data_IF_663620458958
#
_entry.id   IF_663620458958
#
_cell.length_a   1.000
_cell.length_b   1.000
_cell.length_c   1.000
_cell.angle_alpha   90.00
_cell.angle_beta   90.00
_cell.angle_gamma   90.00
#
_symmetry.space_group_name_H-M   'P 1'
#
loop_
_entity.id
_entity.type
_entity.pdbx_description
1 polymer ?
#
# COMPACT_ATOMS: atom_id res chain seq x y z
N UNK A 1 3.70 14.08 -6.73
CA UNK A 1 3.97 15.80 -6.55
C UNK A 1 5.13 15.68 -5.14
N UNK A 2 4.18 15.98 -4.06
CA UNK A 2 4.63 15.53 -2.78
C UNK A 2 5.95 14.92 -2.08
N UNK A 3 5.89 14.08 -2.80
CA UNK A 3 6.59 12.30 -2.23
C UNK A 3 7.96 13.16 -3.21
N UNK A 4 8.23 13.28 -4.34
CA UNK A 4 9.54 13.79 -5.30
C UNK A 4 9.78 14.81 -4.83
N UNK A 5 9.07 16.02 -4.27
CA UNK A 5 9.68 17.28 -3.59
C UNK A 5 10.38 16.58 -2.46
N UNK A 6 9.55 15.94 -1.39
CA UNK A 6 10.12 15.86 -0.02
C UNK A 6 11.24 14.29 0.03
N UNK A 7 11.33 14.06 -1.08
CA UNK A 7 13.04 13.38 -1.28
C UNK A 7 14.05 14.35 -2.00
N UNK A 8 13.60 15.45 -2.42
CA UNK A 8 14.60 16.35 -3.57
C UNK A 8 15.31 16.89 -2.28
N UNK A 9 16.57 16.53 -2.92
CA UNK A 9 17.94 16.76 -1.63
C UNK A 9 18.12 18.81 -1.37
N UNK A 10 17.60 19.43 -2.59
CA UNK A 10 17.85 20.97 -2.84
C UNK A 10 16.35 21.37 -1.82
N UNK A 11 15.69 20.72 -1.21
CA UNK A 11 14.71 21.11 -0.80
C UNK A 11 14.79 19.95 0.90
N UNK A 12 16.32 19.55 1.03
CA UNK A 12 16.12 19.16 2.45
C UNK A 12 16.11 17.81 2.34
N UNK A 13 15.56 17.13 1.36
CA UNK A 13 15.30 15.55 1.69
C UNK A 13 16.73 14.91 1.41
N UNK A 14 16.59 13.40 1.56
CA UNK A 14 17.64 12.51 1.32
C UNK A 14 18.29 11.83 0.11
N UNK A 15 17.27 12.57 -0.75
CA UNK A 15 17.16 11.84 -2.31
C UNK A 15 16.62 10.33 -2.11
N UNK A 16 17.45 9.58 -3.11
CA UNK A 16 17.22 8.05 -3.28
C UNK A 16 18.55 7.32 -2.42
N UNK A 17 17.79 6.46 -1.60
CA UNK A 17 19.38 5.50 -1.11
C UNK A 17 20.17 4.50 -2.08
N UNK A 18 18.98 3.77 -2.75
CA UNK A 18 19.37 2.81 -3.75
C UNK A 18 20.08 3.44 -5.38
N UNK A 19 19.71 4.56 -5.67
CA UNK A 19 20.27 5.51 -6.39
C UNK A 19 21.32 6.47 -6.05
N UNK A 20 22.20 6.81 -5.95
CA UNK A 20 23.04 7.96 -5.41
C UNK A 20 22.97 9.31 -6.66
N UNK A 21 22.75 10.20 -6.31
CA UNK A 21 22.57 11.54 -7.08
C UNK A 21 20.93 11.43 -7.64
N UNK A 22 19.90 10.52 -7.58
CA UNK A 22 18.63 10.48 -7.87
C UNK A 22 18.01 10.87 -6.87
N UNK A 23 16.78 12.13 -6.78
CA UNK A 23 15.72 12.13 -6.21
C UNK A 23 14.75 10.88 -5.80
N UNK A 24 14.70 10.71 -6.74
CA UNK A 24 13.53 9.50 -6.85
C UNK A 24 13.90 8.65 -7.46
N UNK A 25 13.38 6.94 -7.82
CA UNK A 25 13.70 5.89 -8.60
C UNK A 25 12.47 5.21 -9.16
N UNK A 26 12.32 4.23 -10.06
CA UNK A 26 10.89 3.86 -10.88
C UNK A 26 10.33 2.68 -10.51
N UNK A 27 10.90 2.14 -9.20
CA UNK A 27 10.85 0.91 -8.63
C UNK A 27 9.74 1.22 -7.39
N UNK A 28 8.36 0.64 -7.62
CA UNK A 28 7.35 1.27 -6.79
C UNK A 28 7.40 -0.06 -5.59
N UNK A 29 8.65 -0.65 -5.17
CA UNK A 29 8.99 -0.91 -4.18
C UNK A 29 9.62 -0.43 -2.94
N UNK A 30 10.46 0.62 -3.91
CA UNK A 30 11.29 1.51 -3.05
C UNK A 30 10.72 2.83 -3.28
N UNK A 31 10.39 3.48 -4.45
CA UNK A 31 9.82 4.76 -4.56
C UNK A 31 8.41 4.85 -5.05
N UNK A 32 8.03 5.52 -6.08
CA UNK A 32 6.86 5.24 -7.32
C UNK A 32 7.23 4.81 -7.94
N UNK A 33 6.13 4.14 -9.09
CA UNK A 33 5.71 3.58 -10.01
C UNK A 33 5.92 4.83 -10.95
N UNK A 34 6.32 3.90 -12.51
CA UNK A 34 6.60 5.01 -13.71
C UNK A 34 7.01 4.29 -14.71
N UNK A 35 5.71 4.80 -16.00
CA UNK A 35 6.31 4.20 -16.95
C UNK A 35 6.04 4.90 -17.99
N UNK A 36 6.75 4.51 -19.06
CA UNK A 36 7.27 5.42 -20.21
C UNK A 36 6.02 5.91 -21.59
N UNK A 37 6.33 6.55 -21.96
CA UNK A 37 4.89 6.79 -23.19
C UNK A 37 5.60 6.22 -23.91
N UNK A 38 5.49 5.10 -24.42
CA UNK A 38 6.17 3.90 -25.49
C UNK A 38 5.15 3.09 -24.74
N UNK A 39 5.76 2.40 -23.21
CA UNK A 39 4.98 1.24 -22.76
C UNK A 39 3.44 2.13 -22.87
N UNK A 40 3.01 3.41 -22.11
CA UNK A 40 1.41 3.26 -22.33
C UNK A 40 0.93 3.44 -23.58
N UNK A 41 1.59 3.92 -24.58
CA UNK A 41 0.81 3.70 -25.95
C UNK A 41 0.77 2.49 -26.44
N UNK A 42 1.76 1.42 -26.16
CA UNK A 42 1.68 0.02 -26.10
C UNK A 42 0.50 -0.60 -25.24
N UNK A 43 0.40 -0.11 -23.96
CA UNK A 43 -0.58 -0.35 -23.15
C UNK A 43 -2.08 0.01 -23.35
N UNK A 44 -1.92 1.22 -23.96
CA UNK A 44 -3.43 1.78 -24.28
C UNK A 44 -4.18 1.66 -25.83
N UNK A 45 -3.47 1.56 -26.62
CA UNK A 45 -3.36 1.30 -27.74
C UNK A 45 -4.04 2.25 -27.95
N UNK A 46 -5.67 2.57 -29.13
CA UNK A 46 -6.19 3.37 -29.73
C UNK A 46 -6.91 4.46 -28.43
N UNK A 47 -6.74 3.81 -27.42
CA UNK A 47 -7.11 5.11 -26.35
C UNK A 47 -5.92 5.81 -25.40
N UNK A 48 -5.03 5.47 -25.85
CA UNK A 48 -3.66 6.50 -25.61
C UNK A 48 -4.14 7.60 -25.65
N UNK A 49 -4.20 8.34 -26.31
CA UNK A 49 -4.58 9.82 -26.39
C UNK A 49 -5.39 10.07 -25.42
N UNK A 50 -6.88 9.66 -25.14
CA UNK A 50 -8.16 9.83 -24.30
C UNK A 50 -7.31 9.67 -23.26
N UNK A 51 -6.87 8.31 -23.03
CA UNK A 51 -6.39 8.27 -21.16
C UNK A 51 -5.00 9.36 -20.67
N UNK A 52 -4.17 9.98 -21.87
CA UNK A 52 -2.92 10.44 -21.69
C UNK A 52 -3.44 12.02 -21.74
N UNK A 53 -3.89 12.31 -21.98
CA UNK A 53 -4.97 13.93 -21.81
C UNK A 53 -5.89 14.07 -20.92
N UNK A 54 -6.53 13.09 -20.69
CA UNK A 54 -7.36 12.93 -18.93
C UNK A 54 -5.75 13.60 -17.96
N UNK A 55 -4.74 12.26 -18.17
CA UNK A 55 -4.10 12.36 -16.78
C UNK A 55 -3.15 13.93 -17.19
N UNK A 56 -3.03 14.19 -17.96
CA UNK A 56 -2.18 15.63 -18.11
C UNK A 56 -2.49 16.61 -17.62
N UNK A 57 -3.89 16.77 -17.85
CA UNK A 57 -4.75 17.61 -17.39
C UNK A 57 -5.16 17.63 -15.62
N UNK A 58 -5.48 16.47 -15.18
CA UNK A 58 -5.11 16.50 -14.15
C UNK A 58 -4.06 16.69 -13.35
N UNK A 59 -2.85 16.45 -13.72
CA UNK A 59 -1.11 16.86 -13.54
C UNK A 59 -1.41 18.57 -13.49
N UNK A 60 -1.38 19.28 -14.26
CA UNK A 60 -1.79 20.77 -15.29
C UNK A 60 -2.64 21.25 -13.94
N UNK A 61 -3.92 20.92 -13.91
CA UNK A 61 -4.94 21.74 -12.59
C UNK A 61 -4.24 21.46 -11.01
N UNK A 62 -3.31 20.91 -11.09
CA UNK A 62 -2.82 20.31 -9.78
C UNK A 62 -1.32 21.03 -9.68
N UNK A 63 -0.83 21.90 -10.58
CA UNK A 63 0.51 22.63 -10.59
C UNK A 63 0.76 23.02 -9.50
N UNK A 64 2.14 22.98 -8.98
CA UNK A 64 2.47 23.23 -7.82
C UNK A 64 1.70 23.16 -6.42
N UNK A 65 0.70 21.98 -6.86
CA UNK A 65 0.14 21.82 -5.12
C UNK A 65 0.77 21.08 -4.64
N UNK A 66 0.79 21.34 -3.90
CA UNK A 66 1.51 19.85 -2.54
C UNK A 66 1.02 19.92 -1.01
N UNK A 67 0.88 18.83 -0.16
CA UNK A 67 0.61 18.36 1.55
C UNK A 67 1.88 18.66 2.12
N UNK A 68 0.78 19.91 2.81
CA UNK A 68 1.65 20.01 4.06
C UNK A 68 1.25 19.14 4.74
N UNK A 69 1.91 19.33 6.62
CA UNK A 69 1.73 19.13 7.78
C UNK A 69 2.78 19.82 8.68
N UNK A 70 2.11 21.39 9.48
CA UNK A 70 3.07 21.56 10.42
C UNK A 70 4.17 22.35 9.41
N UNK A 71 3.65 22.78 8.47
CA UNK A 71 4.59 23.92 7.32
C UNK A 71 6.05 22.46 6.96
N UNK A 72 5.72 21.04 6.81
CA UNK A 72 6.43 20.68 6.83
C UNK A 72 6.01 19.32 5.56
N UNK A 73 6.58 19.07 3.97
CA UNK A 73 6.13 18.37 3.53
C UNK A 73 5.62 16.92 3.98
N UNK A 74 4.47 16.43 3.97
CA UNK A 74 3.91 15.21 4.22
C UNK A 74 4.48 13.90 3.76
N UNK A 75 4.86 12.50 4.35
CA UNK A 75 4.76 11.49 3.52
C UNK A 75 3.83 11.06 2.72
N UNK A 76 3.49 10.90 1.56
CA UNK A 76 2.29 10.98 1.06
C UNK A 76 2.25 8.99 0.62
N UNK A 77 2.08 8.32 1.08
CA UNK A 77 2.36 6.80 0.90
C UNK A 77 0.67 6.53 0.68
N UNK A 78 0.41 5.86 -0.52
CA UNK A 78 -0.45 5.28 -1.23
C UNK A 78 -0.23 4.00 -1.91
N UNK A 79 -2.11 3.42 -1.89
CA UNK A 79 -2.06 1.71 -2.21
C UNK A 79 -3.07 1.59 -2.64
N UNK A 80 -3.34 0.32 -3.30
CA UNK A 80 -4.01 0.16 -4.43
C UNK A 80 -5.73 0.31 -3.72
N UNK A 81 -5.44 -0.69 -2.95
CA UNK A 81 -6.81 -1.38 -2.29
C UNK A 81 -6.89 -1.78 -0.69
N UNK A 82 -7.63 -0.97 0.04
CA UNK A 82 -7.35 -1.42 1.49
C UNK A 82 -7.59 -2.62 2.28
N UNK A 83 -9.09 -2.51 1.70
CA UNK A 83 -9.40 -3.83 2.15
C UNK A 83 -10.63 -3.36 3.50
N UNK A 84 -11.32 -2.15 3.13
CA UNK A 84 -12.48 -1.39 3.59
C UNK A 84 -11.94 -0.24 4.85
N UNK A 85 -10.83 -0.23 4.71
CA UNK A 85 -10.10 0.51 5.94
C UNK A 85 -8.23 0.82 6.00
N UNK A 86 -7.93 1.56 6.23
CA UNK A 86 -6.69 2.14 6.00
C UNK A 86 -6.07 2.03 7.02
N UNK A 87 -4.55 1.85 7.17
CA UNK A 87 -3.64 1.10 8.41
C UNK A 87 -3.28 2.51 8.73
N UNK A 88 -2.93 2.21 10.60
CA UNK A 88 -2.30 3.56 10.99
C UNK A 88 -0.62 3.09 10.83
N UNK A 89 -0.07 4.41 10.18
CA UNK A 89 1.39 3.59 10.13
C UNK A 89 2.49 3.62 10.91
N UNK A 90 2.21 3.04 12.37
CA UNK A 90 2.74 2.52 13.39
C UNK A 90 2.62 0.91 13.40
N UNK A 91 1.03 0.73 12.79
CA UNK A 91 0.81 -0.86 12.72
C UNK A 91 1.14 -1.27 11.38
N UNK A 92 2.58 -0.61 10.46
CA UNK A 92 2.72 -0.55 9.17
C UNK A 92 4.62 -0.92 9.40
N UNK A 93 5.16 0.47 10.05
CA UNK A 93 6.46 0.91 10.23
C UNK A 93 6.87 0.99 11.51
N UNK A 94 6.41 1.01 12.77
CA UNK A 94 6.34 0.65 13.78
C UNK A 94 6.60 2.70 14.22
N UNK A 95 6.54 3.23 13.49
CA UNK A 95 6.51 4.89 13.76
C UNK A 95 5.17 5.61 13.75
N UNK A 96 4.88 6.39 14.85
CA UNK A 96 3.29 7.15 14.71
C UNK A 96 3.50 7.92 13.72
N UNK A 97 3.08 8.49 12.78
CA UNK A 97 3.08 9.99 11.95
C UNK A 97 1.52 10.20 11.50
N UNK A 98 1.27 11.33 12.17
CA UNK A 98 0.08 12.13 12.72
C UNK A 98 -1.10 11.92 11.88
N UNK A 99 -0.50 12.23 10.47
CA UNK A 99 -1.55 11.98 9.30
C UNK A 99 -1.67 11.24 8.73
N UNK A 100 -1.09 10.14 9.29
CA UNK A 100 -1.69 8.97 8.32
C UNK A 100 -1.95 7.85 9.30
N UNK A 101 -3.01 8.08 9.47
CA UNK A 101 -4.39 7.06 10.37
C UNK A 101 -5.37 6.15 9.80
N UNK A 102 -5.74 5.75 10.75
CA UNK A 102 -6.45 4.59 9.87
C UNK A 102 -8.26 4.90 9.59
N UNK A 103 -8.48 5.12 8.60
CA UNK A 103 -10.14 5.97 8.06
C UNK A 103 -10.65 4.12 7.60
N UNK A 104 -11.96 4.83 7.53
CA UNK A 104 -12.69 3.61 6.22
C UNK A 104 -12.00 3.70 5.07
N UNK A 105 -12.13 2.94 4.48
CA UNK A 105 -12.38 3.41 2.83
C UNK A 105 -13.33 2.31 2.54
N UNK A 106 -14.68 2.94 1.82
CA UNK A 106 -15.62 2.62 1.57
C UNK A 106 -15.68 2.54 -0.19
N UNK A 107 -16.33 1.65 -0.70
CA UNK A 107 -16.28 1.08 -2.03
C UNK A 107 -15.55 1.06 -3.25
N UNK A 108 -14.40 0.16 -2.31
CA UNK A 108 -13.20 -0.45 -2.54
C UNK A 108 -13.76 -2.18 -3.01
N UNK A 109 -15.24 -2.69 -2.88
CA UNK A 109 -15.66 -4.12 -3.53
C UNK A 109 -15.82 -4.00 -4.75
N UNK A 110 -15.79 -3.21 -5.58
CA UNK A 110 -15.81 -2.89 -6.84
C UNK A 110 -14.59 -3.21 -7.85
N UNK A 111 -13.26 -3.66 -7.11
CA UNK A 111 -11.96 -4.28 -7.78
C UNK A 111 -11.69 -5.13 -7.62
N UNK A 112 -11.24 -5.34 -9.03
CA UNK A 112 -10.99 -6.85 -9.49
C UNK A 112 -10.21 -8.21 -8.41
N UNK A 113 -9.28 -7.17 -7.71
CA UNK A 113 -8.45 -7.53 -6.93
C UNK A 113 -8.68 -7.19 -5.27
N UNK A 114 -9.90 -7.19 -5.23
CA UNK A 114 -10.38 -7.19 -3.49
C UNK A 114 -9.96 -7.63 -3.16
N UNK A 115 -10.88 -9.39 -3.69
CA UNK A 115 -10.28 -10.62 -2.57
C UNK A 115 -10.03 -11.43 -3.75
N UNK A 116 -8.68 -11.73 -3.32
CA UNK A 116 -8.19 -13.00 -3.76
C UNK A 116 -8.22 -13.78 -3.17
N UNK A 117 -7.65 -15.04 -3.57
CA UNK A 117 -7.57 -16.59 -3.14
C UNK A 117 -5.83 -17.11 -3.61
N UNK A 118 -5.11 -17.55 -2.76
CA UNK A 118 -3.87 -18.12 -3.16
C UNK A 118 -4.34 -19.67 -2.32
N UNK A 119 -4.06 -20.72 -3.21
CA UNK A 119 -4.14 -22.27 -3.22
C UNK A 119 -3.00 -22.81 -2.84
N UNK A 120 -2.43 -23.66 -1.83
CA UNK A 120 -1.16 -24.22 -1.87
C UNK A 120 -1.37 -25.73 -0.99
N UNK A 121 -0.66 -26.64 -1.75
CA UNK A 121 -0.71 -28.21 -0.81
C UNK A 121 -0.48 -27.88 0.31
N UNK A 122 -0.86 -28.58 1.29
CA UNK A 122 -0.37 -28.70 2.61
C UNK A 122 1.20 -28.71 2.65
N UNK A 123 1.88 -29.96 1.95
CA UNK A 123 2.89 -30.34 1.81
C UNK A 123 3.82 -29.08 1.40
N UNK A 124 3.46 -27.98 0.28
CA UNK A 124 4.10 -26.96 -0.44
C UNK A 124 4.01 -25.99 0.86
N UNK A 125 3.10 -25.47 1.46
CA UNK A 125 3.35 -24.80 2.45
C UNK A 125 4.12 -24.99 3.80
N UNK A 126 4.23 -26.39 4.38
CA UNK A 126 5.03 -26.44 5.71
C UNK A 126 6.40 -26.18 4.42
N UNK A 127 6.64 -26.96 3.21
CA UNK A 127 7.85 -26.67 3.17
C UNK A 127 8.52 -25.09 3.00
N UNK A 128 7.66 -23.90 2.56
CA UNK A 128 8.12 -22.43 2.29
C UNK A 128 8.14 -22.07 3.71
N UNK A 129 7.62 -22.88 4.73
CA UNK A 129 7.17 -22.32 6.10
C UNK A 129 8.68 -22.45 6.73
N UNK A 130 9.17 -23.93 6.46
CA UNK A 130 10.65 -25.11 6.57
C UNK A 130 11.79 -24.45 5.78
N UNK A 131 11.79 -24.01 4.77
CA UNK A 131 12.47 -23.11 3.82
C UNK A 131 13.01 -21.62 4.82
N UNK A 132 12.03 -20.89 5.52
CA UNK A 132 11.97 -19.40 6.08
C UNK A 132 12.77 -19.84 7.83
N UNK A 133 12.33 -20.94 8.17
CA UNK A 133 12.66 -21.13 9.53
C UNK A 133 12.74 -22.79 9.91
N UNK A 134 13.85 -23.41 9.78
CA UNK A 134 14.25 -24.24 9.86
C UNK A 134 13.69 -25.67 10.62
N UNK A 135 13.74 -24.48 11.97
CA UNK A 135 13.66 -25.09 13.61
C UNK A 135 11.81 -25.35 13.11
N UNK A 136 10.97 -24.98 12.50
CA UNK A 136 9.72 -25.51 12.60
C UNK A 136 8.94 -26.53 12.93
N UNK A 137 8.66 -27.22 14.15
CA UNK A 137 7.81 -28.20 14.11
C UNK A 137 6.26 -28.21 13.57
N UNK A 138 6.26 -29.03 11.84
CA UNK A 138 5.26 -28.97 11.55
C UNK A 138 5.32 -30.19 10.71
N UNK A 139 4.16 -30.87 10.65
CA UNK A 139 3.74 -32.15 9.58
C UNK A 139 2.39 -31.53 9.04
N UNK A 140 2.41 -32.25 7.93
CA UNK A 140 1.70 -31.51 6.83
C UNK A 140 0.00 -32.58 6.82
N UNK A 141 -0.23 -32.57 8.17
CA UNK A 141 -1.74 -32.95 8.97
C UNK A 141 -2.23 -32.12 9.72
N UNK A 142 -3.67 -31.56 9.41
CA UNK A 142 -4.21 -30.63 10.49
C UNK A 142 -3.76 -29.13 10.72
N UNK A 143 -2.71 -28.71 9.49
CA UNK A 143 -2.49 -27.80 9.42
C UNK A 143 -3.07 -26.29 10.36
N UNK A 144 -4.45 -26.27 9.73
CA UNK A 144 -5.10 -25.36 9.98
C UNK A 144 -5.46 -25.29 11.66
N UNK A 145 -5.36 -26.25 12.38
CA UNK A 145 -5.24 -26.54 14.03
C UNK A 145 -4.11 -25.82 14.40
N UNK A 146 -2.88 -25.90 13.70
CA UNK A 146 -1.85 -25.67 14.20
C UNK A 146 -1.18 -24.03 14.00
N UNK A 147 -2.37 -23.60 13.19
CA UNK A 147 -2.40 -21.50 13.15
C UNK A 147 -3.35 -21.26 14.45
N UNK A 148 -2.48 -20.24 15.21
CA UNK A 148 -2.66 -20.15 16.44
C UNK A 148 -2.58 -18.68 16.90
N UNK A 149 -3.35 -17.96 17.67
CA UNK A 149 -2.84 -16.56 17.84
C UNK A 149 -2.67 -15.29 16.65
N UNK A 150 -3.62 -15.30 16.31
CA UNK A 150 -3.94 -14.39 14.80
C UNK A 150 -4.00 -13.03 15.42
N UNK A 151 -3.17 -11.95 15.48
CA UNK A 151 -3.04 -10.90 16.16
C UNK A 151 -3.16 -9.92 14.88
N UNK A 152 -4.41 -9.09 15.01
CA UNK A 152 -4.51 -8.03 13.62
C UNK A 152 -4.42 -6.79 14.19
N UNK A 153 -4.36 -5.74 13.16
CA UNK A 153 -4.77 -4.43 13.49
C UNK A 153 -5.90 -4.10 13.35
N UNK A 154 -6.64 -2.64 13.22
CA UNK A 154 -8.01 -2.17 13.30
C UNK A 154 -8.41 -2.48 12.53
N UNK A 155 -7.40 -2.36 11.08
CA UNK A 155 -7.85 -2.48 9.36
C UNK A 155 -8.01 -4.29 9.35
N UNK A 156 -7.59 -4.97 10.00
CA UNK A 156 -7.83 -6.38 9.81
C UNK A 156 -6.39 -7.02 9.46
N UNK A 157 -5.45 -6.27 9.11
CA UNK A 157 -4.10 -7.00 8.57
C UNK A 157 -3.85 -7.90 9.97
N UNK A 158 -3.04 -8.89 9.55
CA UNK A 158 -1.99 -9.45 10.35
C UNK A 158 -1.11 -9.57 10.95
N UNK A 159 -0.59 -8.84 12.39
CA UNK A 159 0.50 -8.19 12.59
C UNK A 159 1.50 -9.61 13.03
N UNK A 160 1.13 -10.86 13.64
CA UNK A 160 1.87 -11.63 13.91
C UNK A 160 1.10 -12.89 13.74
N UNK A 161 0.78 -14.22 13.72
CA UNK A 161 0.36 -15.60 13.94
C UNK A 161 1.57 -16.41 14.59
N UNK A 162 0.81 -17.53 15.39
CA UNK A 162 1.99 -18.78 15.71
C UNK A 162 1.27 -19.85 14.56
N UNK A 163 2.38 -20.29 13.66
CA UNK A 163 2.04 -21.73 13.24
C UNK A 163 2.93 -22.92 13.26
N UNK A 164 2.28 -24.20 14.48
CA UNK A 164 3.08 -24.55 15.19
C UNK A 164 3.18 -24.21 16.37
N UNK A 165 5.45 -24.65 16.39
CA UNK A 165 5.90 -23.41 17.51
C UNK A 165 6.71 -22.09 17.70
N UNK A 166 6.47 -21.54 16.66
CA UNK A 166 7.07 -20.83 15.70
C UNK A 166 6.02 -18.88 16.01
N UNK A 167 6.17 -18.16 16.05
CA UNK A 167 5.42 -17.25 15.39
C UNK A 167 6.01 -16.25 14.19
N UNK A 168 5.29 -16.01 13.26
CA UNK A 168 5.75 -15.47 11.88
C UNK A 168 5.05 -13.74 12.35
N UNK A 169 5.80 -12.87 11.83
CA UNK A 169 4.72 -11.90 11.14
C UNK A 169 4.14 -12.24 9.94
N UNK A 170 2.49 -11.36 9.83
CA UNK A 170 1.76 -10.94 9.04
C UNK A 170 2.34 -11.12 7.63
N UNK A 171 3.94 -10.27 7.29
CA UNK A 171 4.32 -9.75 6.26
C UNK A 171 5.40 -10.76 5.69
N UNK A 172 5.60 -11.74 6.49
CA UNK A 172 6.49 -13.21 6.22
C UNK A 172 5.87 -14.01 5.09
N UNK A 173 4.49 -13.91 5.86
CA UNK A 173 3.75 -15.20 5.37
C UNK A 173 3.15 -14.21 3.53
N UNK A 174 2.76 -13.33 3.80
CA UNK A 174 2.38 -12.16 2.66
C UNK A 174 3.35 -12.55 1.52
N UNK A 175 4.98 -12.46 1.73
CA UNK A 175 5.99 -12.71 1.38
C UNK A 175 6.55 -13.99 0.89
N UNK A 176 6.44 -15.36 1.41
CA UNK A 176 6.18 -15.96 1.02
C UNK A 176 5.05 -16.97 0.23
N UNK A 177 4.05 -16.78 0.03
CA UNK A 177 2.97 -16.91 -0.48
C UNK A 177 2.67 -16.00 -1.43
N UNK A 178 3.27 -14.84 -2.08
CA UNK A 178 2.95 -13.82 -3.49
C UNK A 178 1.64 -13.03 -2.36
N UNK A 179 1.58 -13.58 -1.24
CA UNK A 179 -0.19 -12.45 -1.19
C UNK A 179 -0.02 -10.68 -1.61
N UNK A 180 -1.58 -10.27 -1.59
CA UNK A 180 -1.61 -8.52 -2.19
C UNK A 180 -1.16 -8.12 -1.06
N UNK A 181 -1.80 -8.53 0.22
CA UNK A 181 -1.51 -8.33 1.14
C UNK A 181 -1.37 -8.86 2.67
N UNK A 182 -1.49 -8.12 3.77
CA UNK A 182 -1.45 -8.87 5.06
C UNK A 182 -2.51 -9.12 6.12
N UNK A 183 -3.42 -8.94 5.00
CA UNK A 183 -4.78 -8.86 5.68
C UNK A 183 -5.74 -10.62 4.96
N UNK A 184 -5.15 -11.31 5.12
CA UNK A 184 -5.32 -12.92 5.24
C UNK A 184 -6.22 -13.71 6.24
N UNK A 185 -7.01 -14.40 5.75
CA UNK A 185 -7.32 -15.69 6.90
C UNK A 185 -6.93 -17.38 5.95
N UNK A 186 -7.02 -17.90 6.51
CA UNK A 186 -6.45 -19.97 6.21
C UNK A 186 -7.87 -20.58 6.16
N UNK A 187 -8.19 -21.50 5.24
CA UNK A 187 -9.39 -22.39 5.25
C UNK A 187 -8.43 -23.76 4.52
N UNK A 188 -8.90 -24.64 4.89
CA UNK A 188 -8.96 -26.15 4.15
C UNK A 188 -9.66 -26.52 3.41
N UNK A 189 -8.94 -27.18 2.05
CA UNK A 189 -9.50 -28.02 1.06
C UNK A 189 -9.21 -29.15 0.61
N UNK A 190 -9.26 -30.23 1.09
CA UNK A 190 -8.96 -31.31 0.90
C UNK A 190 -7.75 -31.18 1.30
N UNK A 191 -6.28 -31.43 0.37
CA UNK A 191 -4.78 -31.77 0.49
C UNK A 191 -4.76 -29.93 0.38
N UNK A 192 -5.20 -29.26 0.29
CA UNK A 192 -5.00 -27.58 0.21
C UNK A 192 -5.11 -27.05 1.40
N UNK A 193 -4.32 -25.69 1.49
CA UNK A 193 -3.93 -24.99 2.46
C UNK A 193 -4.84 -23.55 1.13
N UNK A 194 -6.05 -23.00 1.81
CA UNK A 194 -6.36 -21.54 0.93
C UNK A 194 -6.29 -20.55 1.32
N UNK A 195 -5.74 -19.72 0.95
CA UNK A 195 -5.45 -18.34 1.40
C UNK A 195 -6.48 -17.28 1.06
N UNK A 196 -7.49 -16.70 1.78
CA UNK A 196 -8.20 -15.96 1.13
C UNK A 196 -7.29 -14.30 1.88
N UNK A 197 -7.38 -13.51 0.63
CA UNK A 197 -6.50 -12.21 0.94
C UNK A 197 -7.55 -11.33 0.45
N UNK A 198 -7.84 -10.43 1.67
CA UNK A 198 -8.35 -8.57 1.63
C UNK A 198 -7.30 -7.70 0.92
N UNK A 199 -7.79 -6.73 0.05
CA UNK A 199 -7.51 -5.44 -0.38
C UNK A 199 -5.83 -6.38 -1.23
N UNK A 200 -5.08 -4.92 -1.08
CA UNK A 200 -3.52 -5.32 -2.51
C UNK A 200 -3.19 -3.58 -1.85
N UNK A 201 -1.78 -4.08 -1.62
CA UNK A 201 -0.63 -2.84 -1.30
C UNK A 201 -0.29 -3.07 0.42
N UNK A 202 0.15 -2.01 1.06
CA UNK A 202 0.24 -1.59 2.51
C UNK A 202 -0.73 -1.25 3.34
N UNK A 203 -1.67 -0.37 3.19
CA UNK A 203 -2.68 -0.50 3.62
C UNK A 203 -3.16 1.27 3.90
N UNK A 204 -1.67 1.55 4.63
CA UNK A 204 -1.18 2.88 4.96
C UNK A 204 -1.75 4.16 3.72
N UNK A 205 -2.05 5.44 4.62
CA UNK A 205 -2.62 6.57 3.57
C UNK A 205 -3.57 6.83 2.71
N UNK A 206 -3.31 6.98 1.52
CA UNK A 206 -4.59 7.12 0.50
C UNK A 206 -4.78 5.62 0.15
N UNK A 207 -5.82 5.31 -0.22
CA UNK A 207 -6.26 3.84 -1.45
C UNK A 207 -6.73 5.13 -2.63
N UNK A 208 -6.16 3.78 -3.52
CA UNK A 208 -6.54 4.17 -4.82
C UNK A 208 -7.88 4.31 -5.37
N UNK A 209 -8.31 2.90 -5.00
CA UNK A 209 -9.83 2.14 -5.20
C UNK A 209 -10.69 3.51 -5.05
N UNK A 210 -10.73 3.46 -3.05
CA UNK A 210 -11.71 4.72 -2.03
C UNK A 210 -11.51 5.84 -2.78
N UNK A 211 -10.52 6.43 -3.03
CA UNK A 211 -10.42 7.57 -3.68
C UNK A 211 -10.97 7.84 -4.67
N UNK A 212 -11.30 7.15 -5.84
CA UNK A 212 -12.09 6.63 -6.80
C UNK A 212 -13.43 6.69 -6.39
N UNK A 213 -14.07 5.57 -5.30
CA UNK A 213 -15.07 5.95 -5.09
C UNK A 213 -15.99 7.09 -4.51
N UNK A 214 -14.99 7.98 -3.73
CA UNK A 214 -15.52 9.05 -2.96
C UNK A 214 -15.35 10.35 -3.96
N UNK A 215 -14.69 9.59 -5.25
CA UNK A 215 -14.86 10.59 -6.32
C UNK A 215 -15.93 10.73 -6.87
N UNK A 216 -16.69 9.51 -7.35
CA UNK A 216 -17.88 8.93 -7.73
C UNK A 216 -19.24 9.57 -6.93
N UNK A 217 -18.57 9.44 -5.60
CA UNK A 217 -19.66 10.23 -4.62
C UNK A 217 -19.77 11.57 -4.90
N UNK A 218 -19.14 12.15 -5.55
CA UNK A 218 -18.71 13.51 -5.97
C UNK A 218 -17.94 14.32 -4.85
N UNK A 219 -16.54 13.43 -3.86
CA UNK A 219 -15.93 14.57 -3.71
C UNK A 219 -14.78 14.66 -4.77
N UNK A 220 -14.52 16.14 -4.18
CA UNK A 220 -13.46 17.02 -4.86
C UNK A 220 -11.88 16.36 -4.64
N UNK A 221 -11.16 16.05 -4.99
CA UNK A 221 -9.10 15.81 -5.11
C UNK A 221 -8.92 16.20 -3.47
N UNK A 222 -9.12 17.85 -2.98
CA UNK A 222 -8.97 18.54 -1.78
C UNK A 222 -9.54 17.49 -0.63
N UNK A 223 -10.94 17.18 -0.91
CA UNK A 223 -11.72 16.76 0.10
C UNK A 223 -11.25 14.93 0.70
N UNK A 224 -10.44 14.73 -0.85
CA UNK A 224 -10.06 12.89 -1.06
C UNK A 224 -8.89 13.06 -0.05
N UNK A 225 -7.82 14.22 -0.53
CA UNK A 225 -6.57 14.04 0.40
C UNK A 225 -6.86 13.91 1.75
N UNK A 226 -7.35 15.08 1.88
CA UNK A 226 -7.40 15.79 3.39
C UNK A 226 -8.60 14.53 4.39
N UNK A 227 -9.40 13.71 3.51
CA UNK A 227 -9.33 12.27 4.67
C UNK A 227 -8.70 11.48 4.64
N UNK A 228 -8.05 11.16 3.91
CA UNK A 228 -6.43 10.00 3.95
C UNK A 228 -5.76 10.49 4.54
N UNK A 229 -5.38 11.74 4.63
CA UNK A 229 -4.13 12.42 5.19
C UNK A 229 -4.74 13.41 6.15
N UNK A 230 -4.45 13.06 7.53
CA UNK A 230 -5.59 13.74 8.30
C UNK A 230 -4.50 15.15 8.98
N UNK A 231 -5.59 15.92 9.18
CA UNK A 231 -4.94 17.24 9.21
C UNK A 231 -4.05 17.90 8.73
N UNK A 232 -4.14 17.85 7.09
CA UNK A 232 -2.99 18.40 6.18
C UNK A 232 -3.52 19.45 5.87
N UNK A 233 -2.93 20.40 5.29
CA UNK A 233 -2.94 21.54 4.26
C UNK A 233 -2.81 21.14 3.03
N UNK A 234 -3.26 21.79 1.93
CA UNK A 234 -3.02 21.86 0.42
C UNK A 234 -2.29 23.25 0.05
N UNK A 235 -0.96 23.34 -0.28
CA UNK A 235 -0.79 24.59 -0.30
C UNK A 235 0.41 24.86 -2.11
N UNK A 236 0.61 26.08 -2.25
CA UNK A 236 1.54 26.24 -3.20
C UNK A 236 2.75 26.34 -2.69
N UNK A 237 4.12 25.44 -3.57
CA UNK A 237 5.18 25.21 -2.94
C UNK A 237 5.89 26.19 -2.85
N UNK A 238 5.43 27.43 -4.11
CA UNK A 238 6.27 29.12 -3.65
C UNK A 238 5.78 29.43 -2.78
N UNK A 239 5.00 29.28 -2.17
CA UNK A 239 4.19 29.94 -0.37
C UNK A 239 4.98 29.78 0.25
N UNK A 240 5.15 27.61 0.59
CA UNK A 240 5.66 27.19 1.41
C UNK A 240 7.36 27.49 1.15
N UNK A 241 7.43 27.80 0.31
CA UNK A 241 9.39 28.11 0.43
C UNK A 241 9.25 30.12 0.72
N UNK A 242 8.05 30.81 0.15
CA UNK A 242 8.54 32.40 0.54
C UNK A 242 8.58 32.40 2.03
N UNK A 243 7.69 31.19 2.57
CA UNK A 243 7.83 31.37 4.26
C UNK A 243 8.87 30.68 5.52
N UNK A 244 10.08 30.42 4.68
CA UNK A 244 11.04 30.05 5.02
C UNK A 244 12.37 31.09 5.10
N UNK A 245 11.78 32.48 4.83
CA UNK A 245 13.06 33.50 5.08
C UNK A 245 13.04 34.39 5.81
#
# INVERSE_FOLDING_TARGET
RTYALAKELALGGKGCDLHEGADVCTDSKHCQAWQSVEELKGKWGENFEKYYSKISQAVDSTRGLVMVYQDALILPVYHAISGGRTENSEDVWQKKIPYLRSVVSPGEEVASKYKTTVVVSQAEFVKKLKERQPSLKLTSNNILSEIKNIERTQAGHVKTLKIGDVTFEGKEIKELFGLNSTNFTFSEQKDDIVITVIGYGHGVGMSQYGANALAKDGKKFDEILKYYYQGIEIVKIEDLLKGKH
#
